data_IF_876025207271
#
_entry.id   IF_876025207271
#
_cell.length_a   1.000
_cell.length_b   1.000
_cell.length_c   1.000
_cell.angle_alpha   90.00
_cell.angle_beta   90.00
_cell.angle_gamma   90.00
#
_symmetry.space_group_name_H-M   'P 1'
#
loop_
_entity.id
_entity.type
_entity.pdbx_description
1 polymer ?
#
# COMPACT_ATOMS: atom_id res chain seq x y z
N UNK A 1 23.97 17.91 -11.28
CA UNK A 1 23.00 17.63 -11.83
C UNK A 1 23.47 15.97 -11.61
N UNK A 2 22.92 15.12 -10.11
CA UNK A 2 23.19 13.86 -10.15
C UNK A 2 22.68 13.22 -11.02
N UNK A 3 23.18 12.08 -12.12
CA UNK A 3 22.89 11.08 -12.73
C UNK A 3 22.60 10.00 -11.53
N UNK A 4 21.21 10.12 -11.20
CA UNK A 4 21.20 8.11 -10.19
C UNK A 4 21.09 7.19 -10.88
N UNK A 5 21.99 6.08 -10.96
CA UNK A 5 22.52 5.20 -11.73
C UNK A 5 21.23 4.35 -10.65
N UNK A 6 20.62 3.53 -12.58
CA UNK A 6 19.81 2.74 -12.04
C UNK A 6 20.10 1.28 -11.53
N UNK A 7 19.71 0.92 -10.63
CA UNK A 7 20.46 -0.49 -10.28
C UNK A 7 19.46 -1.57 -10.56
N UNK A 8 19.29 -2.64 -11.41
CA UNK A 8 18.52 -3.62 -12.04
C UNK A 8 18.29 -4.05 -10.45
N UNK A 9 17.53 -5.04 -10.31
CA UNK A 9 17.20 -6.35 -9.44
C UNK A 9 17.95 -7.44 -10.23
N UNK A 10 17.95 -8.12 -8.93
CA UNK A 10 17.71 -9.70 -9.27
C UNK A 10 16.89 -10.31 -8.91
N UNK A 11 16.09 -10.69 -9.34
CA UNK A 11 14.76 -11.45 -8.83
C UNK A 11 14.66 -13.22 -8.77
N UNK A 12 15.56 -13.66 -9.22
CA UNK A 12 16.40 -15.01 -8.77
C UNK A 12 17.37 -15.33 -7.71
N UNK A 13 17.52 -14.37 -6.89
CA UNK A 13 18.50 -14.38 -6.15
C UNK A 13 17.60 -14.43 -4.74
N UNK A 14 16.16 -13.65 -4.83
CA UNK A 14 15.28 -13.38 -3.72
C UNK A 14 14.54 -15.12 -3.29
N UNK A 15 14.77 -15.40 -1.79
CA UNK A 15 14.67 -16.85 -1.22
C UNK A 15 13.03 -17.05 -1.59
N UNK A 16 12.27 -16.36 -1.43
CA UNK A 16 10.83 -16.35 -2.01
C UNK A 16 10.83 -16.73 -3.24
N UNK A 17 11.14 -16.12 -4.37
CA UNK A 17 11.26 -16.68 -5.40
C UNK A 17 11.85 -17.97 -6.33
N UNK A 18 13.08 -18.21 -5.25
CA UNK A 18 13.09 -19.53 -5.36
C UNK A 18 12.22 -20.67 -4.90
N UNK A 19 12.28 -20.38 -3.71
CA UNK A 19 10.85 -21.12 -3.02
C UNK A 19 9.80 -21.52 -4.05
N UNK A 20 9.38 -20.23 -4.55
CA UNK A 20 7.97 -20.34 -5.62
C UNK A 20 8.22 -21.24 -7.11
N UNK A 21 9.42 -20.59 -7.53
CA UNK A 21 9.64 -21.45 -9.30
C UNK A 21 10.25 -22.72 -8.89
N UNK A 22 10.58 -23.58 -7.28
CA UNK A 22 10.40 -24.98 -6.92
C UNK A 22 9.77 -25.36 -6.77
N UNK A 23 8.85 -24.98 -5.70
CA UNK A 23 7.33 -25.45 -5.09
C UNK A 23 6.31 -25.16 -5.52
N UNK A 24 6.13 -23.89 -6.47
CA UNK A 24 4.36 -23.81 -6.48
C UNK A 24 3.78 -24.81 -6.99
N UNK A 25 4.27 -25.64 -7.93
CA UNK A 25 3.16 -26.56 -8.30
C UNK A 25 2.91 -27.94 -7.08
N UNK A 26 3.92 -27.33 -6.45
CA UNK A 26 3.40 -28.62 -5.35
C UNK A 26 2.41 -28.22 -4.17
N UNK A 27 2.11 -26.77 -4.33
CA UNK A 27 1.03 -26.17 -3.39
C UNK A 27 -0.27 -26.39 -3.74
N UNK A 28 -0.94 -27.43 -2.21
CA UNK A 28 -1.66 -27.83 -2.37
C UNK A 28 -3.12 -26.44 -2.70
N UNK A 29 -4.06 -26.82 -3.26
CA UNK A 29 -5.53 -26.03 -3.16
C UNK A 29 -5.36 -24.44 -3.32
N UNK A 30 -4.33 -23.75 -4.44
CA UNK A 30 -4.28 -22.82 -4.96
C UNK A 30 -5.22 -22.34 -5.99
N UNK A 31 -6.02 -21.28 -5.68
CA UNK A 31 -7.01 -20.37 -6.47
C UNK A 31 -6.36 -19.99 -7.78
N UNK A 32 -7.20 -20.00 -8.98
CA UNK A 32 -6.61 -19.84 -9.89
C UNK A 32 -5.97 -17.99 -10.28
N UNK A 33 -6.79 -17.23 -9.07
CA UNK A 33 -6.02 -16.10 -8.60
C UNK A 33 -4.42 -15.66 -8.44
N UNK A 34 -4.34 -16.91 -7.35
CA UNK A 34 -3.22 -16.95 -6.57
C UNK A 34 -1.87 -17.86 -7.36
N UNK A 35 -2.32 -18.66 -8.51
CA UNK A 35 -1.19 -18.91 -9.51
C UNK A 35 -1.41 -18.16 -10.28
N UNK A 36 -2.01 -17.28 -10.88
CA UNK A 36 -1.75 -16.28 -12.16
C UNK A 36 -0.76 -15.45 -11.45
N UNK A 37 -1.10 -14.89 -9.64
CA UNK A 37 -0.69 -14.24 -9.06
C UNK A 37 0.87 -14.30 -9.11
N UNK A 38 1.32 -15.88 -8.31
CA UNK A 38 2.80 -16.11 -8.21
C UNK A 38 3.66 -16.23 -9.57
N UNK A 39 3.23 -16.54 -11.09
CA UNK A 39 3.08 -16.66 -12.39
C UNK A 39 3.93 -15.25 -12.26
N UNK A 40 2.96 -14.53 -12.17
CA UNK A 40 3.08 -13.04 -12.76
C UNK A 40 4.52 -12.45 -11.59
N UNK A 41 4.66 -13.09 -10.51
CA UNK A 41 5.36 -12.82 -9.33
C UNK A 41 7.06 -13.00 -10.15
N UNK A 42 6.69 -14.56 -10.77
CA UNK A 42 8.39 -15.26 -10.92
C UNK A 42 8.79 -14.12 -12.14
N UNK A 43 8.17 -14.29 -12.82
CA UNK A 43 8.34 -13.03 -14.26
C UNK A 43 8.80 -11.02 -13.55
N UNK A 44 8.47 -11.18 -12.61
CA UNK A 44 8.55 -9.37 -11.95
C UNK A 44 10.30 -9.14 -12.06
N UNK A 45 10.70 -8.31 -12.82
CA UNK A 45 11.94 -7.76 -12.62
C UNK A 45 12.67 -8.84 -13.74
N UNK A 46 12.50 -9.44 -14.13
CA UNK A 46 13.03 -10.57 -15.20
C UNK A 46 13.27 -9.52 -16.59
N UNK A 47 14.23 -9.40 -17.40
CA UNK A 47 14.10 -8.42 -18.19
C UNK A 47 14.21 -9.51 -19.90
N UNK A 48 13.90 -10.36 -19.48
CA UNK A 48 13.72 -11.56 -20.62
C UNK A 48 11.95 -11.55 -21.12
N UNK A 49 11.33 -10.99 -19.87
CA UNK A 49 9.39 -11.22 -19.82
C UNK A 49 9.49 -9.47 -20.39
N UNK A 50 10.07 -9.20 -20.49
CA UNK A 50 9.77 -7.36 -21.61
C UNK A 50 10.64 -6.78 -19.95
N UNK A 51 10.86 -5.52 -20.93
CA UNK A 51 11.44 -4.39 -20.68
C UNK A 51 11.13 -2.73 -21.18
N UNK A 52 11.05 -1.32 -20.68
CA UNK A 52 11.37 -0.51 -21.02
C UNK A 52 12.56 0.29 -20.97
N UNK A 53 13.41 0.44 -21.62
CA UNK A 53 14.61 1.23 -22.18
C UNK A 53 14.25 3.07 -22.22
N UNK A 54 15.03 3.60 -21.24
CA UNK A 54 14.78 4.37 -20.72
C UNK A 54 16.37 5.34 -21.06
N UNK A 55 15.68 6.89 -21.85
CA UNK A 55 17.37 7.23 -21.94
C UNK A 55 16.90 8.78 -21.56
N UNK A 56 18.16 9.17 -20.98
CA UNK A 56 17.94 10.87 -19.96
C UNK A 56 18.52 11.54 -21.24
N UNK A 57 17.70 12.60 -21.29
CA UNK A 57 18.14 13.76 -22.67
C UNK A 57 19.32 14.51 -22.18
N UNK A 58 19.56 14.54 -21.42
CA UNK A 58 20.57 15.79 -21.02
C UNK A 58 21.93 15.01 -20.70
N UNK A 59 22.30 13.96 -20.57
CA UNK A 59 23.67 13.14 -20.55
C UNK A 59 23.48 11.68 -21.01
N UNK A 60 22.59 11.58 -21.82
CA UNK A 60 22.52 10.42 -22.89
C UNK A 60 22.43 9.06 -22.14
N UNK A 61 22.57 8.95 -20.70
CA UNK A 61 22.49 7.44 -19.94
C UNK A 61 21.27 6.84 -20.53
N UNK A 62 21.58 5.53 -20.60
CA UNK A 62 20.03 4.52 -20.74
C UNK A 62 20.22 3.63 -19.77
N UNK A 63 19.25 3.32 -19.83
CA UNK A 63 19.14 1.88 -18.46
C UNK A 63 17.56 0.76 -19.20
N UNK A 64 17.55 -0.15 -18.68
CA UNK A 64 16.60 -0.94 -19.13
C UNK A 64 16.36 -1.02 -18.03
N UNK A 65 14.60 -0.91 -18.09
CA UNK A 65 13.42 -1.36 -16.49
C UNK A 65 12.76 -2.33 -16.66
N UNK A 66 12.80 -3.59 -16.41
CA UNK A 66 12.04 -4.22 -16.22
C UNK A 66 10.65 -4.40 -15.66
N UNK A 67 9.81 -4.73 -16.45
CA UNK A 67 8.31 -5.11 -16.11
C UNK A 67 8.27 -5.51 -14.33
N UNK A 68 6.73 -4.69 -13.87
CA UNK A 68 6.54 -5.03 -12.70
C UNK A 68 5.39 -6.40 -12.69
N UNK A 69 5.16 -7.14 -11.67
CA UNK A 69 3.65 -8.14 -11.50
C UNK A 69 2.36 -7.21 -10.71
N UNK A 70 2.88 -6.34 -10.93
CA UNK A 70 1.73 -5.30 -10.05
C UNK A 70 0.97 -5.99 -9.25
N UNK A 71 1.60 -7.11 -8.48
CA UNK A 71 1.08 -8.08 -7.43
C UNK A 71 0.72 -7.65 -6.06
N UNK A 72 0.20 -7.50 -5.30
CA UNK A 72 0.21 -7.04 -3.70
C UNK A 72 0.11 -8.13 -2.76
N UNK A 73 0.76 -7.67 -1.62
CA UNK A 73 1.55 -8.52 -1.01
C UNK A 73 2.86 -9.69 -1.15
N UNK A 74 2.47 -10.32 -2.42
CA UNK A 74 3.46 -11.57 -2.83
C UNK A 74 5.04 -11.12 -3.36
N UNK A 75 5.04 -9.49 -4.12
CA UNK A 75 6.73 -9.32 -4.23
C UNK A 75 6.85 -7.80 -3.34
N UNK A 76 7.00 -8.09 -2.54
CA UNK A 76 7.84 -6.92 -1.22
C UNK A 76 8.11 -5.35 -2.05
N UNK A 77 9.26 -5.80 -3.50
CA UNK A 77 9.38 -4.61 -3.90
C UNK A 77 8.41 -3.33 -4.64
N UNK A 78 7.46 -4.39 -5.15
CA UNK A 78 6.30 -4.16 -5.99
C UNK A 78 5.11 -3.38 -5.18
N UNK A 79 5.12 -4.38 -3.98
CA UNK A 79 4.14 -3.43 -3.06
C UNK A 79 4.55 -2.55 -2.06
N UNK A 80 5.95 -2.17 -2.22
CA UNK A 80 6.28 -0.70 -0.86
C UNK A 80 6.62 0.46 -2.11
N UNK A 81 6.83 -0.39 -3.58
CA UNK A 81 6.91 1.04 -4.34
C UNK A 81 4.98 1.48 -4.41
N UNK A 82 3.57 0.79 -4.42
CA UNK A 82 2.65 1.02 -4.38
C UNK A 82 2.28 1.53 -3.02
N UNK A 83 2.80 1.36 -2.11
CA UNK A 83 2.27 2.31 -0.76
C UNK A 83 3.22 3.62 -0.80
N UNK A 84 4.14 3.53 -1.53
CA UNK A 84 5.12 4.99 -0.99
C UNK A 84 3.65 6.02 -2.18
N UNK A 85 3.76 5.44 -3.35
CA UNK A 85 2.69 6.32 -4.44
C UNK A 85 1.23 6.49 -3.76
N UNK A 86 1.40 5.88 -3.54
CA UNK A 86 -0.33 5.51 -2.82
C UNK A 86 -0.11 6.87 -1.25
N UNK A 87 0.82 6.70 -0.49
CA UNK A 87 1.04 7.63 0.27
C UNK A 87 1.24 8.75 0.31
N UNK A 88 2.29 9.05 -0.91
CA UNK A 88 2.30 10.70 -1.47
C UNK A 88 0.98 10.95 -2.08
N UNK A 89 0.53 10.12 -2.46
CA UNK A 89 -1.22 11.25 -3.38
C UNK A 89 -1.87 11.34 -2.22
N UNK A 90 -2.51 10.50 -0.84
CA UNK A 90 -2.63 10.74 -0.04
C UNK A 90 -2.25 12.08 0.46
N UNK A 91 -1.55 11.85 1.16
CA UNK A 91 -0.74 13.25 1.59
C UNK A 91 -0.94 14.44 0.84
N UNK A 92 -0.33 14.67 -0.30
CA UNK A 92 -0.65 15.68 -1.35
C UNK A 92 -1.81 15.93 -2.15
N UNK A 93 -2.57 14.94 -1.56
CA UNK A 93 -3.71 15.43 -2.62
C UNK A 93 -5.15 15.04 -2.03
N UNK A 94 -5.35 14.52 -0.73
CA UNK A 94 -6.08 14.29 0.08
C UNK A 94 -6.62 14.55 1.49
N UNK A 95 -5.00 14.74 1.81
CA UNK A 95 -5.35 15.38 3.17
C UNK A 95 -5.05 16.94 3.56
N UNK A 96 -6.16 17.53 3.85
CA UNK A 96 -6.29 18.68 4.21
C UNK A 96 -5.44 19.28 5.49
N UNK A 97 -5.26 20.62 5.69
CA UNK A 97 -4.08 20.85 6.87
C UNK A 97 -4.72 20.43 8.26
N UNK A 98 -5.57 19.66 8.65
CA UNK A 98 -6.68 19.33 10.12
C UNK A 98 -5.92 18.52 11.03
N UNK A 99 -6.19 18.24 12.22
CA UNK A 99 -5.71 16.94 13.04
C UNK A 99 -6.23 15.86 12.29
N UNK A 100 -5.60 14.54 12.10
CA UNK A 100 -5.87 13.09 11.61
C UNK A 100 -6.43 12.14 12.43
N UNK A 101 -7.06 11.16 12.49
CA UNK A 101 -7.16 10.40 13.42
C UNK A 101 -7.06 8.98 12.55
N UNK A 102 -5.74 8.41 13.27
CA UNK A 102 -5.73 6.78 12.76
C UNK A 102 -6.51 6.01 13.84
N UNK A 103 -7.50 5.15 13.46
CA UNK A 103 -8.58 4.35 13.32
C UNK A 103 -8.05 3.08 12.98
N UNK A 104 -7.90 2.11 14.16
CA UNK A 104 -8.00 0.43 13.73
C UNK A 104 -8.93 0.00 13.71
N UNK A 105 -9.68 -0.55 13.34
CA UNK A 105 -10.97 -1.39 13.57
C UNK A 105 -10.25 -2.96 13.18
N UNK A 106 -10.67 -4.02 14.27
CA UNK A 106 -10.38 -4.95 13.97
C UNK A 106 -11.63 -6.66 14.18
N UNK A 107 -11.34 -7.02 12.99
CA UNK A 107 -12.73 -8.55 12.98
C UNK A 107 -12.13 -9.11 14.44
N UNK A 108 -13.51 -9.68 14.86
CA UNK A 108 -13.27 -10.75 15.70
C UNK A 108 -12.49 -12.01 15.43
N UNK A 109 -12.13 -12.83 15.98
CA UNK A 109 -11.28 -13.94 15.21
C UNK A 109 -12.46 -15.23 15.19
N UNK A 110 -13.30 -15.24 15.38
CA UNK A 110 -14.54 -16.00 15.11
C UNK A 110 -15.10 -16.18 13.55
N UNK A 111 -15.21 -14.74 13.15
CA UNK A 111 -15.94 -14.64 12.03
C UNK A 111 -15.17 -14.25 10.94
N UNK A 112 -13.53 -14.60 10.96
CA UNK A 112 -12.40 -14.13 10.06
C UNK A 112 -12.57 -14.81 9.18
N UNK A 113 -12.91 -16.42 9.11
CA UNK A 113 -13.08 -17.66 8.40
C UNK A 113 -14.03 -17.18 7.37
N UNK A 114 -14.79 -16.84 7.92
CA UNK A 114 -16.18 -16.04 6.84
C UNK A 114 -15.87 -15.36 5.88
N UNK A 115 -14.53 -14.26 5.91
CA UNK A 115 -14.00 -13.53 5.22
C UNK A 115 -13.09 -14.10 4.05
N UNK A 116 -12.41 -15.39 4.74
CA UNK A 116 -11.34 -15.97 3.76
C UNK A 116 -12.09 -16.81 2.71
N UNK A 117 -13.34 -17.48 3.13
CA UNK A 117 -13.95 -18.11 1.97
C UNK A 117 -14.62 -17.29 1.23
N UNK A 118 -15.20 -16.12 1.64
CA UNK A 118 -15.89 -15.15 0.96
C UNK A 118 -15.60 -14.04 0.71
N UNK A 119 -14.61 -14.07 -0.18
CA UNK A 119 -14.21 -12.27 -0.30
C UNK A 119 -14.82 -11.24 -0.42
N UNK A 120 -16.11 -11.58 -1.45
CA UNK A 120 -16.94 -10.53 -1.70
C UNK A 120 -17.66 -9.51 -0.20
N UNK A 121 -17.78 -10.81 0.69
CA UNK A 121 -17.71 -10.27 2.10
C UNK A 121 -17.04 -9.07 2.83
N UNK A 122 -15.57 -8.70 2.04
CA UNK A 122 -14.72 -7.78 2.57
C UNK A 122 -15.43 -6.15 2.02
N UNK A 123 -15.69 -5.63 1.19
CA UNK A 123 -16.83 -4.85 0.96
C UNK A 123 -17.65 -4.12 2.05
N UNK A 124 -18.26 -5.39 2.69
CA UNK A 124 -19.43 -4.73 4.06
C UNK A 124 -18.66 -4.57 4.95
N UNK A 125 -17.26 -4.78 5.21
CA UNK A 125 -16.60 -4.33 6.47
C UNK A 125 -16.24 -2.56 6.00
N UNK A 126 -15.94 -2.12 5.13
CA UNK A 126 -15.66 -0.70 4.90
C UNK A 126 -17.00 0.25 5.12
N UNK A 127 -18.25 -0.60 4.85
CA UNK A 127 -19.78 0.00 4.51
C UNK A 127 -20.24 0.02 6.30
N UNK A 128 -19.60 -0.84 7.23
CA UNK A 128 -19.86 -0.97 8.10
C UNK A 128 -18.53 0.06 9.01
N UNK A 129 -17.40 -0.08 8.74
CA UNK A 129 -16.35 1.24 9.55
C UNK A 129 -17.24 2.68 8.92
N UNK A 130 -17.53 2.68 7.89
CA UNK A 130 -18.05 4.26 7.73
C UNK A 130 -19.08 4.32 8.56
N UNK A 131 -20.04 3.29 8.46
CA UNK A 131 -21.14 3.77 9.46
C UNK A 131 -21.08 4.24 10.48
N UNK A 132 -19.96 2.91 11.54
CA UNK A 132 -19.90 3.41 12.83
C UNK A 132 -18.84 4.42 13.11
N UNK A 133 -17.73 4.93 11.88
CA UNK A 133 -17.42 5.99 12.26
C UNK A 133 -18.19 7.09 12.00
N UNK A 134 -19.52 7.37 11.16
CA UNK A 134 -20.25 8.34 10.63
C UNK A 134 -21.31 8.50 12.12
N UNK A 135 -21.60 7.72 12.51
CA UNK A 135 -22.43 7.66 13.76
C UNK A 135 -21.60 7.97 15.15
N UNK A 136 -20.21 7.62 15.20
CA UNK A 136 -19.63 8.26 16.33
C UNK A 136 -19.68 9.15 16.28
N UNK A 137 -19.28 9.79 14.54
CA UNK A 137 -18.71 11.25 14.78
C UNK A 137 -19.98 12.13 15.02
N UNK A 138 -21.51 12.02 14.33
CA UNK A 138 -22.23 12.50 14.58
C UNK A 138 -22.55 13.10 16.01
N UNK A 139 -22.70 11.79 16.86
CA UNK A 139 -23.23 11.63 18.53
C UNK A 139 -22.30 12.69 19.33
N UNK A 140 -20.79 12.77 18.55
CA UNK A 140 -19.60 13.55 19.36
C UNK A 140 -19.65 15.14 19.13
N UNK A 141 -20.10 15.48 17.51
CA UNK A 141 -20.16 16.93 17.46
C UNK A 141 -21.75 17.46 17.42
N UNK A 142 -22.85 16.67 17.91
CA UNK A 142 -24.14 17.28 17.92
C UNK A 142 -24.60 17.86 16.26
N UNK A 143 -24.27 17.03 15.26
CA UNK A 143 -24.26 17.53 14.10
C UNK A 143 -24.78 16.51 13.36
N UNK A 144 -26.08 16.41 12.67
CA UNK A 144 -26.86 15.05 12.51
C UNK A 144 -26.42 15.11 10.83
N UNK A 145 -25.93 16.14 10.20
CA UNK A 145 -25.41 16.42 8.84
C UNK A 145 -23.93 16.00 8.50
N UNK A 146 -22.66 15.91 9.68
CA UNK A 146 -21.54 15.71 9.58
C UNK A 146 -21.31 14.64 8.96
N UNK A 147 -20.37 14.47 8.67
CA UNK A 147 -19.49 13.89 7.21
C UNK A 147 -18.24 13.84 7.32
N UNK A 148 -17.67 11.94 7.68
CA UNK A 148 -16.17 12.20 8.00
C UNK A 148 -15.45 12.30 7.00
N UNK A 149 -14.16 12.81 6.49
CA UNK A 149 -13.48 12.14 5.40
C UNK A 149 -12.31 11.05 6.02
N UNK A 150 -12.84 9.82 5.08
CA UNK A 150 -11.76 8.62 5.55
C UNK A 150 -11.07 8.48 4.06
N UNK A 151 -9.90 7.87 4.91
CA UNK A 151 -9.41 6.83 3.86
C UNK A 151 -9.19 5.69 4.60
N UNK A 152 -9.50 4.17 4.04
CA UNK A 152 -9.59 2.82 4.53
C UNK A 152 -8.73 2.50 3.78
N UNK A 153 -7.86 1.59 4.26
CA UNK A 153 -7.06 0.41 3.97
C UNK A 153 -7.62 -1.24 4.86
N UNK A 154 -7.82 -2.20 3.81
CA UNK A 154 -7.98 -3.46 4.67
C UNK A 154 -7.17 -4.24 4.45
N UNK A 155 -6.14 -4.57 5.69
CA UNK A 155 -5.43 -6.02 6.00
C UNK A 155 -5.82 -7.10 6.03
N UNK A 156 -5.56 -8.15 5.61
CA UNK A 156 -6.31 -9.19 5.76
C UNK A 156 -5.69 -10.25 5.94
N UNK A 157 -4.08 -9.95 6.35
CA UNK A 157 -3.30 -11.18 7.23
C UNK A 157 -2.05 -10.01 8.10
N UNK A 158 -2.17 -10.56 9.40
CA UNK A 158 -0.83 -10.06 10.05
C UNK A 158 0.65 -10.43 9.81
N UNK A 159 1.16 -10.23 10.61
CA UNK A 159 2.77 -10.43 10.39
C UNK A 159 3.66 -11.21 10.61
N UNK A 160 2.62 -12.59 10.84
CA UNK A 160 3.05 -14.05 10.56
C UNK A 160 1.96 -14.66 9.75
N UNK A 161 1.68 -13.76 8.83
CA UNK A 161 0.48 -14.35 7.14
C UNK A 161 -0.38 -15.03 7.69
N UNK A 162 -0.58 -15.48 9.34
CA UNK A 162 -1.45 -16.28 9.25
C UNK A 162 -2.85 -15.10 9.09
N UNK A 163 -4.22 -15.51 7.97
CA UNK A 163 -5.66 -15.59 8.34
C UNK A 163 -5.56 -16.51 9.19
N UNK A 164 -6.02 -15.52 10.41
CA UNK A 164 -5.82 -16.55 11.76
C UNK A 164 -6.53 -17.79 11.88
N UNK A 165 -5.78 -18.81 11.41
CA UNK A 165 -6.17 -20.20 12.24
C UNK A 165 -4.44 -21.04 12.24
N UNK A 166 -3.92 -21.04 13.49
CA UNK A 166 -3.20 -22.08 13.86
C UNK A 166 -3.30 -22.02 15.20
N UNK A 167 -3.74 -23.31 16.14
CA UNK A 167 -4.05 -22.88 17.38
C UNK A 167 -2.90 -22.75 18.10
N UNK A 168 -2.62 -21.62 18.67
CA UNK A 168 -1.42 -20.94 19.57
C UNK A 168 -2.40 -20.20 20.44
N UNK A 169 -2.04 -20.49 21.51
CA UNK A 169 -3.12 -19.21 22.49
C UNK A 169 -1.94 -18.04 23.01
N UNK A 170 -2.07 -16.55 22.14
CA UNK A 170 -1.02 -16.10 22.51
C UNK A 170 -2.20 -14.54 22.86
N UNK A 171 -1.88 -14.02 24.19
CA UNK A 171 -2.53 -12.94 24.70
C UNK A 171 -2.19 -11.51 23.88
N UNK A 172 -3.71 -10.48 23.70
CA UNK A 172 -3.52 -9.55 23.38
C UNK A 172 -2.03 -8.57 23.50
N UNK A 173 -1.99 -8.92 22.00
CA UNK A 173 -0.78 -7.65 21.75
C UNK A 173 -1.27 -6.35 21.13
N UNK A 174 -0.97 -5.37 22.18
CA UNK A 174 -1.47 -4.03 21.62
C UNK A 174 -0.23 -3.33 20.57
N UNK A 175 -0.56 -3.14 19.53
CA UNK A 175 0.17 -2.35 18.43
C UNK A 175 0.36 -0.79 18.70
N UNK A 176 1.16 -0.45 19.83
CA UNK A 176 1.88 1.17 20.02
C UNK A 176 3.37 0.71 18.72
N UNK A 177 3.18 1.83 17.96
CA UNK A 177 4.25 2.06 17.10
C UNK A 177 5.45 2.53 17.94
N UNK A 178 6.08 1.66 18.56
CA UNK A 178 7.45 1.91 19.51
C UNK A 178 8.40 2.65 18.61
N UNK A 179 8.59 2.60 17.22
CA UNK A 179 9.15 3.02 16.11
C UNK A 179 9.46 4.55 15.75
N UNK A 180 8.60 4.72 16.30
CA UNK A 180 8.23 6.86 16.30
C UNK A 180 9.54 7.20 17.06
N UNK A 181 9.38 6.98 18.11
CA UNK A 181 9.95 7.40 19.12
C UNK A 181 11.62 7.58 18.74
N UNK A 182 12.11 6.58 18.54
CA UNK A 182 13.62 5.48 17.77
C UNK A 182 13.75 6.77 16.02
N UNK A 183 12.79 6.97 15.66
CA UNK A 183 12.84 7.67 13.86
C UNK A 183 12.64 9.32 15.01
N UNK A 184 12.39 9.63 16.08
CA UNK A 184 12.20 10.88 16.34
C UNK A 184 14.26 11.41 16.77
N UNK A 185 14.52 10.47 17.72
CA UNK A 185 15.65 10.55 18.06
C UNK A 185 16.56 10.56 17.03
N UNK A 186 16.53 9.36 15.95
CA UNK A 186 17.53 9.66 14.89
C UNK A 186 17.87 10.73 13.73
N UNK A 187 16.30 10.89 13.46
CA UNK A 187 16.51 12.41 13.02
C UNK A 187 16.83 13.81 13.39
N UNK A 188 16.83 13.97 15.01
CA UNK A 188 17.12 14.75 15.49
C UNK A 188 18.97 14.62 15.76
N UNK A 189 19.27 13.20 15.41
CA UNK A 189 20.98 13.47 15.79
C UNK A 189 21.40 13.35 14.16
N UNK A 190 20.71 13.60 12.90
CA UNK A 190 21.36 13.61 11.78
C UNK A 190 20.68 15.39 11.21
N UNK A 191 20.13 15.60 12.23
CA UNK A 191 20.18 17.27 11.75
C UNK A 191 21.25 18.01 12.54
N UNK A 192 22.02 17.32 13.45
CA UNK A 192 23.65 17.92 14.02
C UNK A 192 24.77 17.64 13.49
N UNK A 193 24.37 16.60 12.63
CA UNK A 193 25.55 16.25 11.41
C UNK A 193 25.00 16.81 9.85
N UNK A 194 25.50 17.83 9.33
CA UNK A 194 24.82 18.75 8.18
C UNK A 194 25.10 17.76 6.89
N UNK A 195 24.00 17.92 6.04
CA UNK A 195 24.19 17.83 4.51
C UNK A 195 23.42 16.73 4.46
N UNK A 196 22.00 17.59 4.28
CA UNK A 196 20.46 16.42 3.33
C UNK A 196 20.59 16.61 1.46
N UNK A 197 20.95 15.84 1.02
CA UNK A 197 20.60 16.10 -0.45
C UNK A 197 19.56 16.61 -0.83
N UNK A 198 19.55 18.07 -1.24
CA UNK A 198 18.12 18.50 -2.14
C UNK A 198 17.55 17.71 -3.03
N UNK A 199 16.19 17.05 -2.51
CA UNK A 199 15.04 16.42 -3.17
C UNK A 199 14.89 17.13 -4.18
N UNK A 200 15.03 15.71 -5.77
CA UNK A 200 14.70 16.49 -6.78
C UNK A 200 13.21 16.46 -7.03
N UNK A 201 12.64 17.73 -7.23
CA UNK A 201 11.68 18.59 -7.90
C UNK A 201 10.83 17.10 -8.36
N UNK A 202 9.39 17.08 -7.86
CA UNK A 202 8.52 16.01 -8.39
C UNK A 202 8.10 16.13 -10.20
N UNK A 203 8.19 15.06 -10.58
CA UNK A 203 7.52 15.30 -12.12
C UNK A 203 6.46 15.91 -12.52
N UNK A 204 6.39 17.09 -13.55
CA UNK A 204 5.17 17.52 -13.76
C UNK A 204 3.42 16.56 -13.83
N UNK A 205 2.65 16.87 -13.07
CA UNK A 205 1.19 16.19 -12.73
C UNK A 205 0.74 16.10 -14.25
N UNK A 206 0.49 14.53 -14.83
CA UNK A 206 -0.53 15.14 -16.01
C UNK A 206 -1.63 14.98 -15.42
N UNK A 207 -2.53 16.25 -15.36
CA UNK A 207 -3.96 16.61 -14.77
C UNK A 207 -4.99 15.58 -15.51
N UNK A 208 -5.31 14.44 -14.56
CA UNK A 208 -6.10 13.62 -15.14
C UNK A 208 -7.95 14.49 -15.02
N UNK A 209 -8.33 15.20 -16.02
CA UNK A 209 -9.16 16.11 -16.07
C UNK A 209 -10.72 15.08 -15.51
N UNK A 210 -11.24 13.66 -15.89
CA UNK A 210 -12.17 13.26 -15.41
C UNK A 210 -12.56 13.41 -13.94
N UNK A 211 -11.54 13.17 -13.33
CA UNK A 211 -12.04 13.26 -11.52
C UNK A 211 -12.77 14.47 -11.06
N UNK A 212 -11.83 15.69 -11.34
CA UNK A 212 -12.44 16.83 -10.95
C UNK A 212 -13.85 17.40 -11.84
N UNK A 213 -14.51 16.95 -12.95
CA UNK A 213 -15.40 16.82 -13.44
C UNK A 213 -16.48 16.20 -12.52
N UNK A 214 -16.34 15.07 -12.29
CA UNK A 214 -17.08 14.16 -11.72
C UNK A 214 -17.21 14.54 -9.90
N UNK A 215 -16.64 15.19 -9.71
CA UNK A 215 -16.25 16.12 -8.16
C UNK A 215 -17.38 17.12 -8.03
N UNK A 216 -17.42 17.89 -9.36
CA UNK A 216 -17.86 19.53 -9.74
C UNK A 216 -19.55 18.82 -9.81
N UNK A 217 -19.83 17.54 -10.39
CA UNK A 217 -21.59 16.76 -11.26
C UNK A 217 -21.88 17.17 -9.86
N UNK A 218 -21.33 16.35 -8.74
CA UNK A 218 -21.72 15.83 -7.46
C UNK A 218 -21.44 17.15 -6.27
N UNK A 219 -21.25 18.00 -6.49
CA UNK A 219 -21.37 19.09 -5.79
C UNK A 219 -21.72 20.16 -5.75
N UNK A 220 -22.59 20.90 -7.30
CA UNK A 220 -23.48 21.26 -8.09
C UNK A 220 -24.32 21.03 -7.45
N UNK A 221 -25.25 21.34 -6.61
CA UNK A 221 -26.64 21.22 -6.25
C UNK A 221 -27.13 21.81 -4.83
N UNK A 222 -27.20 23.16 -5.15
CA UNK A 222 -27.42 23.97 -3.51
C UNK A 222 -26.95 25.25 -4.28
N UNK A 223 -28.03 25.71 -5.29
CA UNK A 223 -28.83 27.30 -5.51
C UNK A 223 -29.95 27.00 -5.45
#
# INVERSE_FOLDING_TARGET
>A
MVCVRYRPRHPRVSPVWQILHDHAEKLPGLSPDATAAIEAFLQCGDLHAGFTRLRWPDCGHEFLRAFSCKQRGLCAPCHQRRTLIEGAFIADTICAAVPHRHIVLTVPRLIRTLFLRDRALLDHLYHAAHFAITAWLRLRTDCPTAQPGLVMALQTFGDFLFYGFRAARQPNGWYSNKSRGLRAAAVNATAAAGSVPTALPPPPRRRRTGWRKLIKQVWVWTR
#
